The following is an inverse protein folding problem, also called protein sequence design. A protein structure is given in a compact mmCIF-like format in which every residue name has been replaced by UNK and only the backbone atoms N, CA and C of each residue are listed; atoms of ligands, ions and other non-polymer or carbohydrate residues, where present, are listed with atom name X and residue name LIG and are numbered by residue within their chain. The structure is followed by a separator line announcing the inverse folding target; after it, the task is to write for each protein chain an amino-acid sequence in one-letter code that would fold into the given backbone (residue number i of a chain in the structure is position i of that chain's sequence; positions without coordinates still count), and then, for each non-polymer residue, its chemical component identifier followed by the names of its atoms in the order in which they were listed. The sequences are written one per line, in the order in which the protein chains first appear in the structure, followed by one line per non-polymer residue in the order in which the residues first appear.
data_IF_803285293624
#
_entry.id   IF_803285293624
#
_cell.length_a   1.000
_cell.length_b   1.000
_cell.length_c   1.000
_cell.angle_alpha   90.00
_cell.angle_beta   90.00
_cell.angle_gamma   90.00
#
_symmetry.space_group_name_H-M   'P 1'
#
loop_
_entity.id
_entity.type
_entity.pdbx_description
1 polymer ?
#
# COMPACT_ATOMS: atom_id res chain seq x y z
N UNK A 1 5.30 6.34 -8.43
CA UNK A 1 3.88 6.10 -9.31
C UNK A 1 3.76 7.75 -10.23
N UNK A 2 3.82 8.97 -9.57
CA UNK A 2 4.21 9.84 -10.40
C UNK A 2 4.78 9.92 -11.73
N UNK A 3 6.34 9.55 -11.61
CA UNK A 3 7.35 9.81 -12.59
C UNK A 3 7.06 8.35 -13.75
N UNK A 4 6.10 7.56 -13.12
CA UNK A 4 5.77 6.49 -14.29
C UNK A 4 4.64 6.87 -15.03
N UNK A 5 3.43 7.40 -14.44
CA UNK A 5 2.43 8.73 -15.22
C UNK A 5 3.12 9.43 -16.15
N UNK A 6 4.05 10.25 -15.74
CA UNK A 6 4.60 11.27 -17.03
C UNK A 6 5.13 10.73 -17.84
N UNK A 7 6.23 9.59 -17.68
CA UNK A 7 6.46 8.85 -18.60
C UNK A 7 5.42 7.78 -19.77
N UNK A 8 4.11 7.44 -19.15
CA UNK A 8 3.40 6.94 -20.10
C UNK A 8 2.65 8.26 -20.42
N UNK A 9 2.60 9.17 -20.88
CA UNK A 9 2.18 10.75 -21.62
C UNK A 9 0.43 10.33 -20.25
N UNK A 10 0.61 10.27 -19.28
CA UNK A 10 -0.35 10.59 -18.62
C UNK A 10 -0.49 12.00 -17.49
N UNK A 11 -1.53 12.73 -17.06
CA UNK A 11 -1.27 14.23 -16.47
C UNK A 11 -1.86 13.27 -15.11
N UNK A 12 -1.32 14.49 -13.90
CA UNK A 12 -1.10 14.25 -13.22
C UNK A 12 -2.61 15.12 -12.35
N UNK A 13 -3.11 14.67 -11.67
CA UNK A 13 -4.13 15.72 -11.27
C UNK A 13 -3.99 15.28 -9.20
N UNK A 14 -3.56 16.10 -8.75
CA UNK A 14 -3.17 16.26 -6.87
C UNK A 14 -4.22 16.45 -6.52
N UNK A 15 -5.11 15.57 -5.42
CA UNK A 15 -6.05 15.92 -4.19
C UNK A 15 -4.78 16.33 -3.22
N UNK A 16 -6.29 16.66 -2.05
CA UNK A 16 -5.77 16.90 -0.89
C UNK A 16 -5.72 15.73 0.22
N UNK A 17 -4.57 15.43 0.75
CA UNK A 17 -3.78 14.63 1.74
C UNK A 17 -4.71 14.88 2.70
N UNK A 18 -5.97 13.93 3.34
CA UNK A 18 -6.33 14.12 4.10
C UNK A 18 -5.88 13.69 5.53
N UNK A 19 -6.11 13.80 6.91
CA UNK A 19 -5.13 14.44 7.66
C UNK A 19 -5.76 12.89 8.10
N UNK A 20 -4.96 11.88 8.95
CA UNK A 20 -5.25 10.53 9.91
C UNK A 20 -6.52 10.72 10.47
N UNK A 21 -7.19 9.50 11.15
CA UNK A 21 -8.43 9.42 11.09
C UNK A 21 -7.98 9.69 13.36
N UNK A 22 -7.17 9.35 13.26
CA UNK A 22 -6.60 10.07 14.72
C UNK A 22 -5.26 10.62 14.81
N UNK A 23 -5.36 11.46 16.09
CA UNK A 23 -4.14 12.06 16.48
C UNK A 23 -3.15 11.85 17.56
N UNK A 24 -3.74 10.94 18.42
CA UNK A 24 -3.13 9.43 19.14
C UNK A 24 -3.27 8.38 18.79
N UNK A 25 -2.06 7.50 19.09
CA UNK A 25 -2.28 6.07 18.57
C UNK A 25 -2.38 5.27 19.90
N UNK A 26 -2.39 5.79 20.19
CA UNK A 26 -2.28 4.82 21.66
C UNK A 26 -1.15 3.88 22.30
N UNK A 27 -1.14 3.07 22.81
CA UNK A 27 0.09 1.76 22.73
C UNK A 27 1.01 1.29 21.43
N UNK A 28 2.00 1.04 21.61
CA UNK A 28 2.83 0.49 20.31
C UNK A 28 2.14 -0.25 19.35
N UNK A 29 1.43 -1.55 20.11
CA UNK A 29 0.74 -2.67 19.80
C UNK A 29 -0.55 -2.09 19.13
N UNK A 30 -1.19 -1.16 19.63
CA UNK A 30 -2.36 -0.42 18.41
C UNK A 30 -1.69 0.52 17.28
N UNK A 31 -0.73 1.44 17.36
CA UNK A 31 0.09 1.60 16.45
C UNK A 31 0.07 0.75 15.75
N UNK A 32 0.63 -0.46 15.88
CA UNK A 32 1.08 -1.24 14.97
C UNK A 32 -0.14 -2.44 14.04
N UNK A 33 -1.18 -2.35 14.94
CA UNK A 33 -2.03 -2.71 14.33
C UNK A 33 -3.21 -1.50 13.24
N UNK A 34 -2.98 -0.73 13.49
CA UNK A 34 -3.52 0.46 12.59
C UNK A 34 -2.64 0.57 11.25
N UNK A 35 -1.09 0.56 11.94
CA UNK A 35 -0.35 0.60 10.16
C UNK A 35 -0.59 -0.59 9.60
N UNK A 36 -0.73 -2.23 10.07
CA UNK A 36 -0.76 -3.50 9.37
C UNK A 36 -2.47 -3.26 8.34
N UNK A 37 -3.69 -2.27 9.47
CA UNK A 37 -4.38 -2.21 8.65
C UNK A 37 -4.61 -1.29 7.31
N UNK A 38 -3.66 -0.13 7.57
CA UNK A 38 -3.24 0.44 6.46
C UNK A 38 -2.89 0.05 5.19
N UNK A 39 -1.50 -1.22 5.69
CA UNK A 39 -0.83 -1.60 4.44
C UNK A 39 -2.06 -2.36 3.80
N UNK A 40 -2.73 -3.44 4.59
CA UNK A 40 -3.65 -4.03 3.50
C UNK A 40 -4.66 -3.37 2.96
N UNK A 41 -5.59 -1.99 3.17
CA UNK A 41 -5.65 -1.22 2.05
C UNK A 41 -5.22 -0.96 1.17
N UNK A 42 -3.65 -0.16 1.48
CA UNK A 42 -3.17 0.26 -0.02
C UNK A 42 -3.08 -0.87 -0.74
N UNK A 43 -2.55 -2.36 -0.12
CA UNK A 43 -1.98 -3.81 -1.28
C UNK A 43 -3.28 -3.93 -1.40
N UNK A 44 -4.81 -3.72 -1.44
CA UNK A 44 -5.90 -4.11 -1.71
C UNK A 44 -6.44 -2.97 -2.64
N UNK A 45 -5.74 -1.79 -2.78
CA UNK A 45 -5.90 -0.77 -3.88
C UNK A 45 -4.98 -0.73 -4.98
N UNK A 46 -3.47 -1.45 -4.71
CA UNK A 46 -3.10 -1.97 -5.62
C UNK A 46 -3.56 -2.78 -6.57
N UNK A 47 -3.60 -4.05 -6.07
CA UNK A 47 -4.35 -5.60 -6.77
C UNK A 47 -5.59 -4.87 -7.39
N UNK A 48 -6.47 -4.19 -7.23
CA UNK A 48 -7.29 -3.16 -7.64
C UNK A 48 -6.76 -2.70 -9.11
N UNK A 49 -5.72 -1.70 -9.01
CA UNK A 49 -5.23 -1.54 -9.89
C UNK A 49 -4.48 -2.20 -10.74
N UNK A 50 -3.95 -3.04 -10.25
CA UNK A 50 -3.26 -4.64 -11.62
C UNK A 50 -4.68 -4.95 -11.90
N UNK A 51 -5.67 -5.34 -11.29
CA UNK A 51 -6.51 -6.37 -12.15
C UNK A 51 -7.00 -5.26 -13.06
N UNK A 52 -7.22 -4.29 -12.91
CA UNK A 52 -7.68 -2.85 -13.85
C UNK A 52 -6.63 -2.87 -14.95
N UNK A 53 -5.33 -2.74 -14.99
CA UNK A 53 -4.39 -2.73 -15.46
C UNK A 53 -4.37 -4.17 -16.33
N UNK A 54 -4.98 -5.23 -16.40
CA UNK A 54 -4.96 -6.76 -16.84
C UNK A 54 -5.92 -6.51 -17.62
N UNK A 55 -7.04 -6.37 -17.27
CA UNK A 55 -8.13 -6.24 -18.30
C UNK A 55 -8.58 -5.27 -19.31
N UNK A 56 -7.27 -4.33 -19.27
CA UNK A 56 -6.97 -3.00 -19.72
C UNK A 56 -5.75 -3.89 -21.01
N UNK A 57 -5.39 -4.65 -20.53
CA UNK A 57 -4.29 -4.83 -21.39
C UNK A 57 -2.84 -4.82 -21.58
N UNK A 58 -2.85 -3.89 -20.21
CA UNK A 58 -1.73 -2.80 -20.29
C UNK A 58 -0.53 -3.87 -19.22
N UNK A 59 0.55 -4.43 -20.03
CA UNK A 59 1.52 -5.89 -19.50
C UNK A 59 2.58 -5.07 -18.84
N UNK A 60 2.52 -3.59 -19.11
CA UNK A 60 3.98 -2.59 -18.71
C UNK A 60 3.08 -1.96 -17.46
N UNK A 61 1.81 -1.70 -17.03
CA UNK A 61 1.40 -1.55 -15.86
C UNK A 61 1.41 -2.70 -14.77
N UNK A 62 1.16 -3.62 -15.43
CA UNK A 62 1.44 -4.99 -14.65
C UNK A 62 2.79 -5.26 -13.87
N UNK A 63 3.59 -5.32 -14.74
CA UNK A 63 5.01 -5.39 -14.18
C UNK A 63 5.44 -4.15 -13.54
N UNK A 64 5.13 -3.10 -13.94
CA UNK A 64 5.45 -2.00 -12.92
C UNK A 64 4.69 -2.19 -11.69
N UNK A 65 3.43 -2.53 -11.52
CA UNK A 65 2.81 -2.52 -9.82
C UNK A 65 3.44 -4.20 -9.23
N UNK A 66 3.56 -5.31 -10.10
CA UNK A 66 4.24 -6.43 -9.76
C UNK A 66 5.65 -5.98 -9.15
N UNK A 67 6.72 -5.29 -9.81
CA UNK A 67 7.93 -5.39 -9.07
C UNK A 67 8.64 -4.41 -8.07
N UNK A 68 7.54 -3.57 -8.38
CA UNK A 68 7.95 -2.00 -7.44
C UNK A 68 7.46 -1.67 -6.34
N UNK A 69 6.30 -3.03 -6.07
CA UNK A 69 5.20 -2.24 -5.28
C UNK A 69 4.56 -3.78 -4.92
N UNK A 70 4.16 -4.82 -5.17
CA UNK A 70 2.79 -6.20 -4.74
C UNK A 70 4.09 -6.88 -4.00
N UNK A 71 5.47 -6.58 -4.55
CA UNK A 71 6.07 -7.84 -3.17
C UNK A 71 6.64 -7.00 -1.97
N UNK A 72 7.06 -6.13 -2.10
CA UNK A 72 7.18 -4.82 -0.78
C UNK A 72 5.89 -4.64 -0.20
N UNK A 73 4.60 -5.11 -0.59
CA UNK A 73 3.48 -4.96 0.70
C UNK A 73 3.50 -6.28 1.01
N UNK A 74 3.90 -7.13 0.31
CA UNK A 74 3.45 -8.91 1.27
C UNK A 74 4.45 -8.78 2.33
N UNK A 75 6.14 -8.30 1.81
CA UNK A 75 7.19 -8.31 2.75
C UNK A 75 6.84 -7.72 3.99
N UNK A 76 6.45 -6.25 3.84
CA UNK A 76 5.88 -5.58 5.15
C UNK A 76 4.57 -5.71 6.02
N UNK A 77 3.89 -6.30 5.45
CA UNK A 77 2.17 -7.21 5.85
C UNK A 77 3.67 -8.06 6.78
N UNK A 78 3.30 -8.68 6.20
CA UNK A 78 4.77 -9.84 6.74
C UNK A 78 5.33 -9.42 8.65
N UNK A 79 6.12 -8.50 8.14
CA UNK A 79 7.13 -7.99 9.08
C UNK A 79 5.93 -7.62 10.53
N UNK A 80 4.72 -6.91 9.84
CA UNK A 80 3.66 -5.90 10.86
C UNK A 80 2.97 -7.03 12.01
N UNK A 81 2.65 -8.28 10.96
CA UNK A 81 2.32 -9.58 11.91
C UNK A 81 3.23 -9.66 12.62
N UNK A 82 4.80 -10.58 12.51
CA UNK A 82 5.06 -10.68 13.04
C UNK A 82 5.66 -9.56 14.73
N UNK A 83 5.88 -8.37 14.33
CA UNK A 83 5.59 -7.14 15.30
C UNK A 83 4.94 -7.08 16.40
N UNK A 84 3.23 -7.31 15.89
CA UNK A 84 1.98 -7.81 16.58
C UNK A 84 2.31 -8.71 17.72
N UNK A 85 2.17 -9.98 16.82
CA UNK A 85 2.94 -11.45 17.65
C UNK A 85 3.49 -11.43 18.75
N UNK A 86 4.58 -10.47 18.53
CA UNK A 86 5.29 -10.47 19.92
C UNK A 86 5.25 -9.64 20.79
N UNK A 87 4.49 -8.28 20.49
CA UNK A 87 4.31 -7.45 21.23
C UNK A 87 2.64 -7.55 22.23
N UNK A 88 2.21 -8.73 21.43
CA UNK A 88 1.39 -9.52 21.63
C UNK A 88 1.64 -10.25 23.23
N UNK A 89 2.63 -11.06 22.86
CA UNK A 89 3.27 -12.31 24.18
C UNK A 89 3.99 -11.27 25.24
N UNK A 90 4.31 -10.37 24.59
CA UNK A 90 4.93 -9.36 26.36
C UNK A 90 3.89 -8.82 26.87
#
# INVERSE_FOLDING_TARGET
TLSFQNKRGGRIFLQDVKKPDRDEWGSGLEAMQCALQLEKNVNQALLDLHKLASQHQDPHLCDFLETHYLDEQVKMIKKLGDHITNLTKV
#
